data_IF_940573371509
#
_entry.id   IF_940573371509
#
_cell.length_a   1.000
_cell.length_b   1.000
_cell.length_c   1.000
_cell.angle_alpha   90.00
_cell.angle_beta   90.00
_cell.angle_gamma   90.00
#
_symmetry.space_group_name_H-M   'P 1'
#
loop_
_entity.id
_entity.type
_entity.pdbx_description
1 polymer ?
#
# COMPACT_ATOMS: atom_id res chain seq x y z
N UNK A 1 -3.26 -15.44 7.52
CA UNK A 1 -1.68 -15.16 7.81
C UNK A 1 -2.13 -13.75 8.14
N UNK A 2 -0.58 -13.82 9.36
CA UNK A 2 -0.67 -13.00 10.49
C UNK A 2 0.43 -11.92 10.29
N UNK A 3 0.08 -10.31 10.39
CA UNK A 3 0.83 -9.08 9.97
C UNK A 3 1.04 -8.54 11.14
N UNK A 4 1.88 -7.64 11.01
CA UNK A 4 1.95 -6.76 12.29
C UNK A 4 2.24 -5.37 11.78
N UNK A 5 1.63 -4.35 12.85
CA UNK A 5 1.17 -2.95 12.61
C UNK A 5 1.71 -1.89 13.51
N UNK A 6 2.42 -1.17 13.72
CA UNK A 6 2.60 -0.10 14.62
C UNK A 6 1.97 1.72 14.91
N UNK A 7 1.95 1.77 15.55
CA UNK A 7 1.07 3.26 15.85
C UNK A 7 1.35 3.45 17.23
N UNK A 8 0.57 5.36 16.93
CA UNK A 8 0.71 5.57 18.28
C UNK A 8 -0.61 5.81 19.07
N UNK A 9 -1.51 5.39 18.78
CA UNK A 9 -2.83 4.63 19.32
C UNK A 9 -3.54 3.30 19.49
N UNK A 10 -3.74 2.41 20.24
CA UNK A 10 -4.89 1.45 20.03
C UNK A 10 -5.52 1.49 18.37
N UNK A 11 -5.02 0.72 17.94
CA UNK A 11 -6.03 0.58 16.68
C UNK A 11 -7.05 -0.64 17.04
N UNK A 12 -8.52 -0.49 16.78
CA UNK A 12 -9.72 -1.11 16.58
C UNK A 12 -10.14 -1.50 15.35
N UNK A 13 -10.07 -0.67 14.44
CA UNK A 13 -10.42 -0.89 13.09
C UNK A 13 -9.08 -0.20 11.96
N UNK A 14 -9.03 -0.28 11.12
CA UNK A 14 -7.98 0.52 10.01
C UNK A 14 -8.97 1.08 9.24
N UNK A 15 -8.87 2.21 9.53
CA UNK A 15 -9.57 3.68 8.36
C UNK A 15 -8.92 4.14 7.06
N UNK A 16 -8.97 3.41 6.24
CA UNK A 16 -8.70 3.19 4.77
C UNK A 16 -9.09 4.72 4.16
N UNK A 17 -9.89 5.35 4.62
CA UNK A 17 -9.38 6.96 4.31
C UNK A 17 -7.85 7.74 4.50
N UNK A 18 -7.28 6.92 5.43
CA UNK A 18 -6.03 7.53 6.12
C UNK A 18 -4.88 7.19 5.60
N UNK A 19 -5.36 6.23 4.19
CA UNK A 19 -4.54 5.70 3.71
C UNK A 19 -2.71 7.05 3.44
N UNK A 20 -1.52 6.39 3.77
CA UNK A 20 -0.68 7.42 3.36
C UNK A 20 -0.19 8.14 4.64
N UNK A 21 -1.05 8.51 5.46
CA UNK A 21 -1.11 9.60 6.36
C UNK A 21 0.16 9.30 7.34
N UNK A 22 1.05 8.33 7.07
CA UNK A 22 2.17 8.16 8.51
C UNK A 22 3.50 7.55 7.65
N UNK A 23 3.49 7.79 6.47
CA UNK A 23 4.72 7.39 5.35
C UNK A 23 4.25 7.50 4.14
N UNK A 24 5.19 7.03 3.40
CA UNK A 24 5.10 6.89 2.02
C UNK A 24 4.36 6.21 1.18
N UNK A 25 3.92 6.11 -0.32
CA UNK A 25 3.32 5.20 -0.67
C UNK A 25 4.05 4.55 -2.26
N UNK A 26 5.18 4.02 -1.52
CA UNK A 26 6.10 3.55 -2.45
C UNK A 26 5.36 2.43 -3.31
N UNK A 27 4.60 1.28 -2.79
CA UNK A 27 4.64 0.28 -3.17
C UNK A 27 3.25 0.09 -3.56
N UNK A 28 2.59 1.45 -3.46
CA UNK A 28 0.77 1.91 -4.02
C UNK A 28 0.36 2.14 -2.95
N UNK A 29 -1.11 2.43 -3.13
CA UNK A 29 -1.88 2.94 -1.60
C UNK A 29 -2.43 1.96 -1.43
N UNK A 30 -2.34 1.68 -0.19
CA UNK A 30 -3.08 0.86 0.90
C UNK A 30 -2.64 1.18 2.57
N UNK A 31 -3.22 0.03 2.63
CA UNK A 31 -2.84 0.10 4.37
C UNK A 31 -1.16 -0.87 4.57
N UNK A 32 -0.59 -0.26 5.09
CA UNK A 32 0.84 -0.84 5.13
C UNK A 32 1.20 -2.00 6.66
N UNK A 33 1.44 -2.79 6.33
CA UNK A 33 1.80 -4.02 7.40
C UNK A 33 3.73 -4.25 6.99
N UNK A 34 4.53 -5.14 8.60
CA UNK A 34 5.38 -5.60 8.38
C UNK A 34 5.07 -7.36 8.68
N UNK A 35 6.20 -7.75 8.01
CA UNK A 35 5.60 -9.74 7.94
C UNK A 35 6.50 -9.89 9.22
N UNK A 36 6.95 -9.78 10.20
CA UNK A 36 7.17 -9.68 11.45
C UNK A 36 6.90 -8.82 12.36
N UNK A 37 6.77 -9.23 13.74
CA UNK A 37 7.20 -8.56 15.06
C UNK A 37 8.11 -7.64 15.08
N UNK A 38 9.52 -8.20 14.73
CA UNK A 38 10.59 -7.79 14.71
C UNK A 38 11.03 -6.62 13.72
N UNK A 39 10.37 -6.87 12.28
CA UNK A 39 10.60 -6.27 11.58
C UNK A 39 9.37 -4.47 11.52
N UNK A 40 8.73 -4.96 11.91
CA UNK A 40 7.55 -4.39 12.86
C UNK A 40 8.36 -3.06 14.07
N UNK A 41 8.93 -3.28 15.05
CA UNK A 41 9.90 -2.76 15.74
C UNK A 41 10.75 -1.84 15.13
N UNK A 42 11.63 -2.35 13.99
CA UNK A 42 12.51 -1.63 13.19
C UNK A 42 11.79 -0.31 12.57
N UNK A 43 10.70 -0.14 12.12
CA UNK A 43 9.68 0.48 11.44
C UNK A 43 9.13 1.35 12.79
N UNK A 44 8.99 1.05 14.03
CA UNK A 44 8.37 1.59 15.03
C UNK A 44 9.54 2.94 15.67
N UNK A 45 10.73 2.32 15.45
CA UNK A 45 12.20 3.40 15.89
C UNK A 45 11.80 4.65 14.63
N UNK A 46 11.61 4.13 13.60
CA UNK A 46 11.97 5.06 12.34
C UNK A 46 10.89 6.41 12.39
N UNK A 47 9.52 5.83 13.18
CA UNK A 47 8.15 5.99 12.97
C UNK A 47 7.96 7.14 14.03
N UNK A 48 8.56 6.59 15.45
CA UNK A 48 8.51 7.22 16.85
C UNK A 48 7.20 6.50 17.37
N UNK A 49 6.78 5.21 16.81
CA UNK A 49 5.34 5.10 17.11
C UNK A 49 5.75 3.76 18.54
N UNK A 50 4.71 3.49 19.51
CA UNK A 50 5.02 3.17 20.47
C UNK A 50 3.55 1.90 20.50
N UNK A 51 2.85 1.71 19.96
CA UNK A 51 1.86 0.85 20.19
C UNK A 51 1.91 -0.57 18.50
N UNK A 52 1.86 -1.57 19.38
CA UNK A 52 1.54 -2.63 18.18
C UNK A 52 0.87 -3.47 18.53
N UNK A 53 -0.22 -4.25 16.92
CA UNK A 53 -0.64 -4.94 17.03
C UNK A 53 -0.72 -6.21 15.53
N UNK A 54 -0.94 -7.71 15.97
CA UNK A 54 -0.96 -8.55 14.93
C UNK A 54 -2.49 -8.29 14.61
N UNK A 55 -2.14 -8.57 13.04
CA UNK A 55 -3.65 -8.52 12.35
C UNK A 55 -3.56 -9.17 11.21
N UNK A 56 -4.72 -10.49 11.88
CA UNK A 56 -5.32 -11.78 11.01
C UNK A 56 -5.79 -11.13 9.74
N UNK A 57 -4.97 -11.69 8.20
CA UNK A 57 -5.93 -11.08 7.38
C UNK A 57 -6.13 -12.06 6.01
N UNK A 58 -6.95 -12.04 5.51
CA UNK A 58 -7.33 -13.03 4.41
C UNK A 58 -6.89 -12.33 2.95
N UNK A 59 -6.05 -12.22 2.51
CA UNK A 59 -5.77 -11.54 1.44
C UNK A 59 -5.52 -12.20 0.40
N UNK A 60 -5.82 -11.86 -1.39
CA UNK A 60 -4.58 -12.22 -1.92
C UNK A 60 -3.79 -11.36 -2.65
N UNK A 61 -2.66 -11.55 -2.58
CA UNK A 61 -1.50 -11.01 -2.73
C UNK A 61 -0.46 -10.85 -3.92
N UNK A 62 -0.75 -9.83 -4.34
CA UNK A 62 0.27 -9.58 -6.07
C UNK A 62 1.95 -9.48 -5.34
N UNK A 63 2.68 -9.96 -5.63
CA UNK A 63 4.10 -10.55 -5.80
C UNK A 63 5.11 -8.92 -6.42
N UNK A 64 5.81 -8.44 -5.09
CA UNK A 64 6.25 -6.65 -5.80
C UNK A 64 6.75 -6.82 -6.70
N UNK A 65 7.12 -8.30 -7.21
CA UNK A 65 7.95 -8.07 -8.37
C UNK A 65 7.47 -8.04 -9.93
N UNK A 66 6.13 -8.34 -9.80
CA UNK A 66 4.67 -8.30 -10.95
C UNK A 66 4.54 -6.63 -10.67
N UNK A 67 4.18 -6.16 -9.56
CA UNK A 67 4.15 -4.85 -9.19
C UNK A 67 5.31 -3.87 -9.98
N UNK A 68 6.28 -4.23 -9.86
CA UNK A 68 6.92 -3.00 -10.36
C UNK A 68 7.50 -3.59 -12.01
N UNK A 69 7.15 -4.57 -12.39
CA UNK A 69 7.66 -4.69 -13.71
C UNK A 69 6.38 -4.16 -14.30
N UNK A 70 7.23 -3.82 -15.79
CA UNK A 70 6.90 -3.56 -17.36
C UNK A 70 5.34 -4.18 -17.18
N UNK A 71 4.27 -3.23 -17.44
CA UNK A 71 2.97 -4.01 -17.88
C UNK A 71 2.50 -2.99 -18.72
N UNK A 72 2.39 -3.55 -20.16
CA UNK A 72 1.85 -3.02 -21.24
C UNK A 72 0.15 -2.64 -21.02
N UNK A 73 -0.83 -3.37 -20.12
CA UNK A 73 -2.09 -3.12 -19.76
C UNK A 73 -2.12 -2.19 -18.99
N UNK A 74 -1.01 -1.79 -17.75
CA UNK A 74 -1.37 -0.09 -17.08
C UNK A 74 -0.75 0.80 -17.73
N UNK A 75 -0.13 0.67 -19.01
CA UNK A 75 0.26 2.08 -19.84
C UNK A 75 -0.51 2.23 -20.65
N UNK A 76 -1.75 1.10 -21.42
CA UNK A 76 -3.01 1.08 -22.10
C UNK A 76 -3.99 1.35 -20.91
N UNK A 77 -4.36 1.46 -19.68
CA UNK A 77 -5.28 1.74 -18.92
C UNK A 77 -4.96 3.30 -18.59
N UNK A 78 -3.88 4.10 -18.22
CA UNK A 78 -3.43 5.13 -17.94
C UNK A 78 -4.03 6.23 -19.67
N UNK A 79 -4.00 5.91 -20.72
CA UNK A 79 -4.18 6.32 -21.56
C UNK A 79 -5.95 5.83 -22.25
N UNK A 80 -6.27 4.75 -21.35
CA UNK A 80 -7.86 5.19 -21.79
C UNK A 80 -8.31 6.62 -20.43
N UNK A 81 -8.04 6.38 -19.41
CA UNK A 81 -8.31 7.84 -18.78
C UNK A 81 -7.78 9.26 -19.26
N UNK A 82 -7.02 9.20 -20.10
CA UNK A 82 -6.22 10.04 -20.34
C UNK A 82 -5.28 11.19 -19.60
N UNK A 83 -4.54 10.26 -18.78
CA UNK A 83 -3.60 10.38 -18.02
C UNK A 83 -2.53 11.09 -18.41
N UNK A 84 -1.98 10.05 -19.28
CA UNK A 84 -0.79 10.67 -20.51
C UNK A 84 -0.96 11.84 -21.58
N UNK A 85 0.27 13.01 -21.41
CA UNK A 85 -0.10 13.57 -22.87
C UNK A 85 0.67 12.57 -24.06
N UNK A 86 0.95 14.13 -25.24
CA UNK A 86 1.31 12.77 -26.53
C UNK A 86 2.53 12.54 -26.26
N UNK A 87 3.76 12.78 -25.75
CA UNK A 87 4.75 12.58 -25.29
C UNK A 87 4.82 11.33 -24.18
N UNK A 88 3.82 10.10 -23.89
CA UNK A 88 3.88 9.63 -22.71
C UNK A 88 4.09 9.95 -21.79
N UNK A 89 4.46 10.99 -21.11
CA UNK A 89 4.27 11.44 -19.35
C UNK A 89 2.95 11.64 -19.29
N UNK A 90 3.06 11.11 -17.33
CA UNK A 90 2.07 12.07 -16.82
C UNK A 90 1.62 13.31 -17.08
N UNK A 91 0.24 13.42 -17.34
CA UNK A 91 0.05 15.46 -17.29
C UNK A 91 0.23 15.90 -15.84
N UNK A 92 0.31 17.43 -16.20
CA UNK A 92 0.99 18.14 -14.79
C UNK A 92 -0.43 18.13 -13.76
N UNK A 93 -1.67 18.07 -14.56
CA UNK A 93 -2.70 17.77 -13.85
C UNK A 93 -3.66 16.77 -12.72
N UNK A 94 -2.45 15.35 -13.49
CA UNK A 94 -2.85 14.39 -12.57
C UNK A 94 -1.62 14.19 -11.70
N UNK A 95 -0.43 14.59 -11.35
CA UNK A 95 0.73 14.75 -10.75
C UNK A 95 0.04 15.71 -9.48
N UNK A 96 -0.77 16.69 -10.07
CA UNK A 96 -1.12 17.80 -8.91
C UNK A 96 -2.04 17.11 -8.16
N UNK A 97 -2.43 15.57 -7.92
CA UNK A 97 -3.17 14.99 -7.36
C UNK A 97 -2.50 14.40 -5.90
N UNK A 98 -1.05 14.32 -6.32
CA UNK A 98 0.36 13.59 -5.73
C UNK A 98 0.77 14.77 -4.96
N UNK A 99 1.15 14.12 -3.21
CA UNK A 99 2.04 14.94 -2.48
C UNK A 99 3.29 14.94 -2.94
N UNK A 100 3.87 13.68 -3.49
CA UNK A 100 5.18 13.61 -4.49
C UNK A 100 4.62 12.89 -5.71
N UNK A 101 5.26 13.82 -6.45
CA UNK A 101 5.28 13.32 -7.72
C UNK A 101 6.03 12.51 -8.37
N UNK A 102 6.97 11.60 -7.73
CA UNK A 102 7.51 10.74 -7.53
C UNK A 102 6.86 9.50 -6.94
N UNK A 103 5.37 9.55 -6.43
CA UNK A 103 4.99 8.29 -6.00
C UNK A 103 3.81 8.39 -6.85
N UNK A 104 3.61 8.72 -8.06
CA UNK A 104 2.26 9.14 -8.74
C UNK A 104 1.80 7.74 -9.44
N UNK A 105 3.32 6.81 -9.97
CA UNK A 105 3.13 5.71 -10.87
C UNK A 105 2.91 4.70 -9.62
N UNK A 106 2.95 4.27 -9.14
CA UNK A 106 2.77 3.84 -7.99
C UNK A 106 1.75 3.36 -7.26
N UNK A 107 1.36 4.67 -7.00
CA UNK A 107 -0.28 4.94 -6.55
C UNK A 107 -1.16 4.80 -7.71
N UNK A 108 -0.61 4.83 -8.81
CA UNK A 108 -1.91 4.96 -9.88
C UNK A 108 -1.85 3.21 -10.34
N UNK A 109 -0.50 2.68 -10.45
CA UNK A 109 -0.61 0.96 -10.49
C UNK A 109 -1.17 0.50 -9.83
N UNK A 110 -1.67 0.78 -8.49
CA UNK A 110 -2.04 -0.10 -7.75
C UNK A 110 -3.67 0.40 -7.56
N UNK A 111 -4.25 0.87 -8.08
CA UNK A 111 -5.23 1.55 -8.84
C UNK A 111 -5.45 0.93 -9.91
N UNK A 112 -4.72 0.59 -10.87
CA UNK A 112 -5.15 0.12 -11.85
C UNK A 112 -5.16 -1.20 -11.47
N UNK A 113 -4.49 -2.05 -10.50
CA UNK A 113 -4.13 -3.64 -9.81
C UNK A 113 -5.87 -3.71 -9.54
N UNK A 114 -6.14 -3.13 -8.69
CA UNK A 114 -7.42 -2.65 -7.89
C UNK A 114 -8.68 -2.79 -8.79
N UNK A 115 -8.37 -2.16 -9.54
CA UNK A 115 -9.88 -2.08 -10.48
C UNK A 115 -9.29 -3.49 -11.81
N UNK A 116 -8.62 -3.65 -12.09
CA UNK A 116 -8.61 -4.78 -12.70
C UNK A 116 -8.50 -5.94 -12.88
N UNK A 117 -8.13 -6.30 -11.43
CA UNK A 117 -8.18 -8.02 -10.93
C UNK A 117 -8.55 -8.14 -9.43
N UNK A 118 -8.25 -8.83 -9.15
CA UNK A 118 -9.46 -9.60 -7.71
C UNK A 118 -8.00 -9.49 -6.52
N UNK A 119 -6.71 -9.12 -6.87
CA UNK A 119 -6.04 -9.13 -5.68
C UNK A 119 -6.30 -8.10 -4.56
N UNK A 120 -5.69 -8.32 -3.64
CA UNK A 120 -6.38 -7.47 -2.30
C UNK A 120 -5.22 -6.76 -1.72
N UNK A 121 -3.61 -6.63 -2.58
CA UNK A 121 -2.81 -5.84 -1.73
C UNK A 121 -1.69 -6.87 -2.65
N UNK A 122 -0.52 -5.95 -1.45
CA UNK A 122 0.94 -6.82 -2.27
C UNK A 122 1.65 -7.05 -1.53
N UNK A 123 2.58 -7.99 -1.70
CA UNK A 123 3.45 -8.68 -0.86
C UNK A 123 4.93 -8.32 -1.09
N UNK A 124 5.50 -7.34 -0.44
CA UNK A 124 6.95 -6.72 -0.78
C UNK A 124 7.59 -7.67 0.15
N UNK A 125 8.40 -9.12 0.24
CA UNK A 125 9.05 -8.87 1.04
C UNK A 125 10.47 -8.81 0.94
N UNK A 126 10.98 -8.02 0.34
CA UNK A 126 12.70 -7.20 0.11
C UNK A 126 12.67 -6.33 0.79
N UNK A 127 11.65 -5.42 0.91
CA UNK A 127 11.21 -4.00 1.91
C UNK A 127 10.52 -4.22 3.11
N UNK A 128 10.05 -5.62 2.95
CA UNK A 128 8.86 -5.89 4.76
C UNK A 128 7.43 -5.03 4.76
N UNK A 129 7.58 -5.15 3.23
CA UNK A 129 5.75 -4.69 3.56
C UNK A 129 4.89 -5.46 2.84
N UNK A 130 3.69 -5.39 3.51
CA UNK A 130 2.47 -5.75 2.95
C UNK A 130 1.49 -5.05 3.15
N UNK A 131 1.29 -4.31 1.58
CA UNK A 131 -0.06 -2.96 1.11
C UNK A 131 -0.96 -3.60 1.04
N UNK A 132 -2.23 -3.81 2.26
CA UNK A 132 -3.60 -3.83 1.42
C UNK A 132 -4.38 -2.59 1.60
N UNK A 133 -5.07 -3.17 -0.12
CA UNK A 133 -6.13 -1.89 -0.10
C UNK A 133 -7.85 -2.26 0.08
N UNK A 134 -7.76 -3.49 0.30
CA UNK A 134 -9.35 -3.94 0.27
C UNK A 134 -9.84 -4.44 1.84
N UNK A 135 -10.29 -3.54 2.23
CA UNK A 135 -10.60 -3.34 3.74
C UNK A 135 -11.02 -4.86 4.52
N UNK A 136 -12.02 -5.73 3.46
CA UNK A 136 -12.60 -7.03 3.79
C UNK A 136 -11.37 -7.88 4.10
N UNK A 137 -10.35 -7.72 3.42
CA UNK A 137 -9.68 -8.74 3.89
C UNK A 137 -8.89 -8.49 5.62
N UNK A 138 -9.20 -7.78 6.21
CA UNK A 138 -8.53 -7.62 7.28
C UNK A 138 -9.88 -8.60 8.42
N UNK A 139 -9.60 -9.43 9.23
CA UNK A 139 -10.49 -10.54 9.87
C UNK A 139 -10.32 -10.33 10.88
N UNK A 140 -9.48 -9.91 11.68
CA UNK A 140 -9.16 -9.59 13.14
C UNK A 140 -8.00 -8.96 13.31
N UNK A 141 -8.05 -8.12 14.70
CA UNK A 141 -6.68 -7.26 14.89
C UNK A 141 -6.86 -7.73 16.29
N UNK A 142 -5.15 -7.65 17.18
CA UNK A 142 -4.90 -8.20 18.59
C UNK A 142 -4.01 -7.25 18.80
N UNK A 143 -4.02 -6.92 19.85
CA UNK A 143 -3.15 -5.61 20.61
C UNK A 143 -1.84 -6.76 21.32
N UNK A 144 -1.09 -6.46 21.27
CA UNK A 144 0.53 -7.17 21.62
C UNK A 144 0.65 -6.29 22.72
N UNK A 145 1.07 -4.45 22.80
CA UNK A 145 1.65 -4.13 23.97
C UNK A 145 0.40 -2.76 23.31
N UNK A 146 0.94 -1.98 24.55
CA UNK A 146 0.01 -0.93 24.61
C UNK A 146 1.34 0.50 25.20
#
# INVERSE_FOLDING_TARGET
MKVYHTSNSIIVNFDFSKIGSCGGVQVGEGMYFSHSLSLCEGWSVRLGTVTFCVVDIDAKLLDAKRFFAKAPEFIAWLDAYGYRDEEGYLKESVLAEFEASEDAISVLKSRFYKETTNFDGIDDEEFDNIVVWNPKSIKRITQISA
#
